data_IF_003682967663
#
_entry.id   IF_003682967663
#
_cell.length_a   1.000
_cell.length_b   1.000
_cell.length_c   1.000
_cell.angle_alpha   90.00
_cell.angle_beta   90.00
_cell.angle_gamma   90.00
#
_symmetry.space_group_name_H-M   'P 1'
#
loop_
_entity.id
_entity.type
_entity.pdbx_description
1 polymer ?
#
# COMPACT_ATOMS: atom_id res chain seq x y z
N UNK A 1 -13.68 -11.19 -25.17
CA UNK A 1 -12.37 -9.90 -24.35
C UNK A 1 -13.05 -10.55 -23.00
N UNK A 2 -12.21 -10.93 -21.85
CA UNK A 2 -12.47 -11.29 -20.44
C UNK A 2 -11.88 -10.03 -19.89
N UNK A 3 -13.01 -9.24 -19.34
CA UNK A 3 -12.40 -8.21 -18.50
C UNK A 3 -11.67 -9.08 -16.62
N UNK A 4 -10.82 -8.80 -16.93
CA UNK A 4 -10.29 -9.48 -15.20
C UNK A 4 -10.69 -9.01 -14.23
N UNK A 5 -11.64 -9.39 -13.22
CA UNK A 5 -12.50 -9.35 -12.62
C UNK A 5 -11.58 -8.62 -11.21
N UNK A 6 -12.11 -7.16 -10.68
CA UNK A 6 -11.25 -6.90 -9.19
C UNK A 6 -11.01 -8.42 -8.44
N UNK A 7 -10.07 -8.67 -7.90
CA UNK A 7 -9.59 -9.37 -6.93
C UNK A 7 -10.52 -9.54 -5.47
N UNK A 8 -11.37 -9.88 -5.33
CA UNK A 8 -12.19 -9.72 -4.39
C UNK A 8 -11.46 -10.52 -2.54
N UNK A 9 -11.44 -9.29 -1.74
CA UNK A 9 -11.02 -9.62 -0.33
C UNK A 9 -11.32 -11.21 0.19
N UNK A 10 -12.62 -11.61 -0.41
CA UNK A 10 -13.25 -12.59 -0.15
C UNK A 10 -12.82 -13.77 -0.69
N UNK A 11 -12.26 -13.92 -1.80
CA UNK A 11 -11.70 -14.95 -2.81
C UNK A 11 -10.61 -15.64 -1.94
N UNK A 12 -10.55 -17.12 -2.22
CA UNK A 12 -8.97 -17.01 -1.33
C UNK A 12 -7.71 -17.12 -2.52
N UNK A 13 -7.07 -15.65 -1.88
CA UNK A 13 -6.14 -15.54 -2.93
C UNK A 13 -5.40 -16.56 -2.82
N UNK A 14 -4.79 -17.17 -4.04
CA UNK A 14 -3.59 -18.29 -4.22
C UNK A 14 -2.52 -17.76 -3.26
N UNK A 15 -1.80 -18.57 -2.87
CA UNK A 15 -0.85 -18.99 -2.27
C UNK A 15 0.62 -17.94 -3.02
N UNK A 16 0.54 -18.12 -4.52
CA UNK A 16 1.46 -17.53 -5.31
C UNK A 16 0.56 -16.75 -6.50
N UNK A 17 1.05 -15.30 -6.37
CA UNK A 17 0.44 -14.46 -7.23
C UNK A 17 1.21 -13.93 -7.77
N UNK A 18 1.14 -13.54 -9.33
CA UNK A 18 1.54 -13.10 -10.32
C UNK A 18 1.01 -11.43 -10.60
N UNK A 19 2.27 -10.51 -10.36
CA UNK A 19 1.51 -9.12 -10.54
C UNK A 19 2.10 -8.47 -12.08
N UNK A 20 1.41 -8.71 -12.19
CA UNK A 20 1.92 -7.50 -13.85
C UNK A 20 1.59 -6.06 -13.71
N UNK A 21 2.49 -5.25 -14.36
CA UNK A 21 2.48 -3.88 -13.96
C UNK A 21 1.98 -3.43 -15.06
N UNK A 22 1.72 -3.54 -16.10
CA UNK A 22 1.19 -2.97 -17.24
C UNK A 22 -0.56 -3.31 -17.21
N UNK A 23 -0.81 -3.32 -16.99
CA UNK A 23 -2.25 -3.61 -16.08
C UNK A 23 -2.68 -2.90 -14.65
N UNK A 24 -3.23 -0.98 -14.61
CA UNK A 24 -3.14 -0.42 -13.76
C UNK A 24 -3.98 -0.97 -13.05
N UNK A 25 -5.28 -0.94 -12.83
CA UNK A 25 -6.06 -1.72 -12.33
C UNK A 25 -5.65 -3.35 -11.05
N UNK A 26 -4.92 -4.00 -12.07
CA UNK A 26 -4.58 -5.41 -11.80
C UNK A 26 -3.52 -5.11 -10.54
N UNK A 27 -2.34 -3.96 -11.37
CA UNK A 27 -1.07 -3.85 -10.10
C UNK A 27 -1.79 -3.47 -8.78
N UNK A 28 -2.64 -2.07 -8.89
CA UNK A 28 -3.15 -1.49 -7.77
C UNK A 28 -4.23 -2.46 -6.56
N UNK A 29 -4.73 -3.35 -7.42
CA UNK A 29 -5.41 -4.18 -7.15
C UNK A 29 -4.92 -5.33 -5.70
N UNK A 30 -3.40 -5.75 -6.44
CA UNK A 30 -2.45 -6.31 -5.84
C UNK A 30 -1.44 -5.63 -4.67
N UNK A 31 -1.67 -4.54 -5.07
CA UNK A 31 -0.70 -3.87 -4.11
C UNK A 31 -1.80 -3.94 -2.59
N UNK A 32 -3.38 -3.52 -2.94
CA UNK A 32 -4.13 -3.15 -2.05
C UNK A 32 -4.31 -4.34 -0.90
N UNK A 33 -4.14 -6.07 -1.90
CA UNK A 33 -4.20 -7.60 -1.62
C UNK A 33 -2.58 -7.65 -0.86
N UNK A 34 -1.48 -7.61 -1.24
CA UNK A 34 -0.24 -7.65 -0.13
C UNK A 34 -0.77 -6.68 0.69
N UNK A 35 -0.81 -5.62 1.13
CA UNK A 35 -1.37 -4.67 1.99
C UNK A 35 -2.24 -5.48 2.97
N UNK A 36 -3.04 -5.64 2.53
CA UNK A 36 -4.53 -6.35 3.41
C UNK A 36 -4.01 -7.33 4.31
N UNK A 37 -3.44 -8.40 3.53
CA UNK A 37 -2.81 -9.48 3.61
C UNK A 37 -1.53 -9.53 4.90
N UNK A 38 -0.48 -8.21 4.41
CA UNK A 38 0.47 -8.34 5.45
C UNK A 38 -0.23 -7.72 7.09
N UNK A 39 -1.18 -6.64 6.60
CA UNK A 39 -1.58 -6.31 7.70
C UNK A 39 -2.27 -7.27 8.42
N UNK A 40 -2.71 -8.53 8.32
CA UNK A 40 -3.35 -9.78 8.86
C UNK A 40 -2.48 -10.56 9.26
N UNK A 41 -1.25 -10.28 9.07
CA UNK A 41 -0.57 -11.75 9.07
C UNK A 41 -0.05 -12.52 8.73
N UNK A 42 -0.75 -12.44 7.34
CA UNK A 42 -0.75 -13.42 6.21
C UNK A 42 0.36 -13.07 5.05
N UNK A 43 1.18 -14.04 4.90
CA UNK A 43 1.99 -13.64 4.20
C UNK A 43 1.76 -14.61 2.75
N UNK A 44 1.68 -13.41 1.15
CA UNK A 44 1.67 -13.95 0.15
C UNK A 44 2.78 -13.84 -0.37
N UNK A 45 3.24 -15.60 -1.08
CA UNK A 45 4.14 -15.25 -2.27
C UNK A 45 4.05 -14.64 -3.50
N UNK A 46 4.40 -13.91 -3.70
CA UNK A 46 4.27 -13.14 -4.70
C UNK A 46 5.55 -13.10 -6.07
N UNK A 47 5.01 -13.15 -7.44
CA UNK A 47 6.01 -12.12 -8.46
C UNK A 47 5.91 -10.64 -8.88
N UNK A 48 6.74 -10.16 -9.39
CA UNK A 48 6.41 -8.59 -10.00
C UNK A 48 6.79 -8.86 -11.47
N UNK A 49 6.25 -8.79 -12.34
CA UNK A 49 6.13 -8.92 -13.88
C UNK A 49 6.49 -7.14 -14.29
N UNK A 50 6.96 -6.82 -15.12
CA UNK A 50 7.08 -5.63 -15.91
C UNK A 50 7.03 -4.00 -14.84
N UNK A 51 7.67 -4.28 -13.38
CA UNK A 51 7.15 -3.41 -12.49
C UNK A 51 8.29 -1.79 -13.12
N UNK A 52 7.59 -0.56 -13.00
CA UNK A 52 8.27 0.27 -12.59
C UNK A 52 9.68 0.41 -11.36
N UNK A 53 10.59 0.54 -11.63
CA UNK A 53 12.21 0.90 -10.96
C UNK A 53 11.93 1.74 -9.97
N UNK A 54 10.93 3.31 -10.22
CA UNK A 54 10.33 4.14 -9.61
C UNK A 54 9.39 3.85 -8.65
N UNK A 55 8.70 2.97 -8.97
CA UNK A 55 7.54 2.04 -8.01
C UNK A 55 8.05 1.28 -6.72
N UNK A 56 9.62 0.74 -7.30
CA UNK A 56 10.24 -0.60 -6.37
C UNK A 56 10.48 0.65 -4.82
N UNK A 57 10.86 1.22 -4.83
CA UNK A 57 10.97 1.78 -2.93
C UNK A 57 10.13 2.47 -2.41
N UNK A 58 8.54 2.58 -3.19
CA UNK A 58 7.04 2.55 -2.93
C UNK A 58 6.83 1.82 -2.03
N UNK A 59 7.01 0.17 -2.54
CA UNK A 59 6.81 -0.80 -2.07
C UNK A 59 7.36 -1.46 -1.03
N UNK A 60 8.88 -0.91 -0.33
CA UNK A 60 9.98 -1.59 0.33
C UNK A 60 9.14 -2.11 2.12
N UNK A 61 8.24 -1.28 2.00
CA UNK A 61 7.01 -1.72 3.38
C UNK A 61 6.51 -3.43 3.42
N UNK A 62 6.24 -3.93 2.55
CA UNK A 62 5.59 -4.65 1.83
C UNK A 62 6.61 -6.10 1.65
N UNK A 63 6.02 -6.91 1.91
CA UNK A 63 7.15 -8.54 2.00
C UNK A 63 7.46 -8.27 0.45
N UNK A 64 8.97 -9.10 0.11
CA UNK A 64 9.42 -8.66 -1.22
C UNK A 64 8.45 -9.72 -2.12
N UNK A 65 8.65 -9.56 -3.51
CA UNK A 65 8.55 -10.69 -4.70
C UNK A 65 9.36 -11.94 -4.38
N UNK A 66 9.31 -12.97 -5.03
CA UNK A 66 10.31 -14.28 -5.01
C UNK A 66 11.09 -14.05 -5.95
N UNK A 67 10.35 -13.76 -7.60
CA UNK A 67 11.58 -13.42 -8.53
C UNK A 67 13.04 -12.28 -8.28
N UNK A 68 13.85 -12.65 -8.97
CA UNK A 68 15.61 -12.37 -8.85
C UNK A 68 14.66 -10.81 -9.92
N UNK A 69 15.19 -10.16 -9.49
CA UNK A 69 16.09 -8.71 -9.99
C UNK A 69 16.66 -8.05 -9.17
N UNK A 70 17.77 -7.34 -9.86
CA UNK A 70 18.75 -6.44 -8.64
C UNK A 70 17.86 -5.66 -7.62
N UNK A 71 17.31 -4.92 -8.19
CA UNK A 71 16.10 -4.10 -7.40
C UNK A 71 15.51 -4.63 -6.01
N UNK A 72 15.42 -5.90 -6.60
CA UNK A 72 14.88 -6.97 -5.21
C UNK A 72 15.47 -7.36 -4.37
N UNK A 73 16.84 -7.20 -4.27
CA UNK A 73 17.99 -7.69 -3.53
C UNK A 73 17.72 -5.98 -2.64
N UNK A 74 17.98 -5.44 -2.86
CA UNK A 74 17.86 -4.18 -2.00
C UNK A 74 16.46 -3.97 -1.25
N UNK A 75 15.13 -4.39 -1.64
CA UNK A 75 14.02 -4.71 -1.32
C UNK A 75 14.12 -5.76 -0.12
N UNK A 76 14.24 -7.01 -0.26
CA UNK A 76 14.92 -7.73 0.71
C UNK A 76 15.61 -7.26 1.60
N UNK A 77 16.74 -6.30 1.31
CA UNK A 77 17.47 -6.16 2.41
C UNK A 77 16.94 -5.50 3.79
N UNK A 78 15.72 -4.55 3.09
CA UNK A 78 15.29 -3.12 3.71
C UNK A 78 14.37 -3.48 4.41
N UNK A 79 13.41 -4.62 3.45
CA UNK A 79 12.16 -4.47 4.56
C UNK A 79 11.90 -5.41 5.56
N UNK A 80 11.16 -5.13 6.75
CA UNK A 80 10.81 -5.09 8.07
C UNK A 80 9.39 -5.02 8.30
N UNK A 81 8.91 -5.13 9.09
CA UNK A 81 7.43 -4.99 9.72
C UNK A 81 7.58 -3.51 10.44
N UNK A 82 6.29 -2.94 10.35
CA UNK A 82 6.68 -1.49 11.04
C UNK A 82 6.93 -0.22 9.61
N UNK A 83 7.07 -0.62 8.62
CA UNK A 83 8.18 0.78 7.82
C UNK A 83 6.85 1.67 7.33
N UNK A 84 6.05 1.14 7.19
CA UNK A 84 4.56 2.25 6.43
C UNK A 84 3.05 1.44 7.07
N UNK A 85 2.64 1.93 7.68
CA UNK A 85 1.22 1.45 8.57
C UNK A 85 0.59 3.04 8.90
N UNK A 86 -0.44 2.27 8.96
CA UNK A 86 -1.48 3.32 9.60
C UNK A 86 -2.99 2.55 10.98
N UNK A 87 -2.96 3.52 11.56
CA UNK A 87 -3.53 3.18 13.01
C UNK A 87 -5.39 3.59 12.70
N UNK A 88 -6.27 3.09 13.13
CA UNK A 88 -7.54 4.27 12.67
C UNK A 88 -8.31 4.30 14.33
N UNK A 89 -8.14 5.47 14.68
CA UNK A 89 -9.38 6.08 15.92
C UNK A 89 -10.87 6.71 15.05
N UNK A 90 -11.25 6.88 16.60
CA UNK A 90 -12.90 7.59 15.92
C UNK A 90 -12.29 9.42 15.35
N UNK A 91 -12.77 9.30 13.86
CA UNK A 91 -12.68 10.45 13.62
C UNK A 91 -11.40 10.56 12.80
N UNK A 92 -10.14 9.96 12.89
CA UNK A 92 -8.92 9.76 12.31
C UNK A 92 -8.16 8.60 11.99
N UNK A 93 -7.06 8.81 11.17
CA UNK A 93 -6.31 8.03 10.94
C UNK A 93 -4.71 8.37 11.50
N UNK A 94 -3.56 8.01 12.31
CA UNK A 94 -2.62 8.12 12.39
C UNK A 94 -1.57 7.15 11.27
N UNK A 95 -0.95 8.21 10.46
CA UNK A 95 -0.12 7.34 9.69
C UNK A 95 1.40 7.49 10.14
N UNK A 96 2.08 6.09 10.14
CA UNK A 96 3.56 5.98 10.16
C UNK A 96 4.43 5.48 9.04
N UNK A 97 5.44 6.51 8.34
CA UNK A 97 6.49 6.22 7.34
C UNK A 97 7.60 6.45 7.88
N UNK A 98 8.28 5.42 7.60
CA UNK A 98 10.10 5.49 8.00
C UNK A 98 10.51 4.43 6.60
N UNK A 99 10.31 4.32 6.00
CA UNK A 99 10.66 4.00 4.22
C UNK A 99 12.30 4.38 4.05
N UNK A 100 11.84 5.79 3.76
CA UNK A 100 13.07 6.67 3.91
C UNK A 100 13.38 7.48 5.36
N UNK A 101 14.66 6.83 6.05
CA UNK A 101 15.07 7.63 7.14
C UNK A 101 14.96 9.00 7.30
N UNK A 102 15.37 9.73 6.19
CA UNK A 102 15.74 11.25 5.92
C UNK A 102 14.15 11.80 5.91
N UNK A 103 13.43 10.94 5.40
CA UNK A 103 12.26 11.59 5.36
C UNK A 103 11.12 10.93 6.23
N UNK A 104 11.58 10.31 7.59
CA UNK A 104 10.68 9.73 8.47
C UNK A 104 9.62 10.41 8.99
N UNK A 105 8.47 10.40 9.00
CA UNK A 105 7.18 11.56 9.76
C UNK A 105 6.03 9.78 9.68
N UNK A 106 5.41 11.07 10.90
CA UNK A 106 4.14 10.58 11.57
C UNK A 106 2.89 11.72 10.88
N UNK A 107 2.09 11.22 10.25
CA UNK A 107 0.73 11.96 10.14
C UNK A 107 -0.65 11.72 10.65
N UNK A 108 -1.24 12.88 11.34
CA UNK A 108 -2.64 13.07 11.73
C UNK A 108 -3.77 13.23 10.87
N UNK A 109 -4.49 12.37 10.42
CA UNK A 109 -5.78 12.62 8.98
C UNK A 109 -6.78 12.87 10.13
N UNK A 110 -6.93 13.87 10.10
CA UNK A 110 -8.64 14.23 10.98
C UNK A 110 -9.32 15.40 10.35
N UNK A 111 -8.69 15.95 9.17
CA UNK A 111 -9.73 16.90 8.25
C UNK A 111 -10.82 15.81 7.20
N UNK A 112 -11.92 16.42 7.44
CA UNK A 112 -12.84 15.22 7.09
C UNK A 112 -12.43 15.13 5.60
N UNK A 113 -12.53 15.62 4.87
CA UNK A 113 -12.21 15.66 3.11
C UNK A 113 -10.94 14.83 2.70
N UNK A 114 -9.56 14.99 3.43
CA UNK A 114 -8.53 13.89 3.66
C UNK A 114 -8.58 13.06 4.15
N UNK A 115 -9.45 12.92 5.49
CA UNK A 115 -9.96 11.13 5.67
C UNK A 115 -10.50 10.91 5.02
N UNK A 116 -11.59 11.28 4.23
CA UNK A 116 -12.40 10.46 3.42
C UNK A 116 -11.73 9.88 1.85
N UNK A 117 -10.59 10.73 1.55
CA UNK A 117 -9.91 10.60 0.48
C UNK A 117 -9.23 9.06 1.09
N UNK A 118 -8.25 9.10 2.08
CA UNK A 118 -7.61 8.52 2.44
C UNK A 118 -8.53 7.17 2.33
N UNK A 119 -9.97 7.15 3.33
CA UNK A 119 -10.73 5.74 3.80
C UNK A 119 -11.05 4.95 2.61
N UNK A 120 -11.48 5.61 1.31
CA UNK A 120 -11.82 5.75 -0.10
C UNK A 120 -10.69 4.81 -1.06
N UNK A 121 -9.51 5.57 -0.79
CA UNK A 121 -8.07 5.23 -1.20
C UNK A 121 -7.97 3.56 -0.70
N UNK A 122 -8.48 3.22 0.49
CA UNK A 122 -7.95 1.95 0.56
C UNK A 122 -7.96 0.94 -0.66
N UNK A 123 -8.73 1.06 -1.53
CA UNK A 123 -9.19 0.00 -2.83
C UNK A 123 -8.84 1.22 -4.03
N UNK A 124 -8.39 0.57 -4.67
CA UNK A 124 -8.07 1.14 -6.17
C UNK A 124 -9.27 2.14 -6.76
N UNK A 125 -8.51 2.95 -6.68
CA UNK A 125 -10.00 4.06 -6.84
C UNK A 125 -9.51 5.45 -8.32
N UNK A 126 -10.74 5.14 -8.85
CA UNK A 126 -10.05 6.55 -9.92
C UNK A 126 -10.31 7.92 -9.17
N UNK A 127 -9.07 8.63 -10.00
CA UNK A 127 -9.19 10.09 -9.80
C UNK A 127 -10.72 11.13 -9.76
N UNK A 128 -11.15 10.22 -10.85
CA UNK A 128 -12.34 10.73 -11.45
C UNK A 128 -13.94 10.32 -10.80
N UNK A 129 -13.62 9.47 -9.67
CA UNK A 129 -14.08 9.28 -9.03
C UNK A 129 -14.95 10.19 -7.77
N UNK A 130 -13.39 10.30 -7.75
CA UNK A 130 -13.61 11.35 -6.06
C UNK A 130 -13.77 13.23 -6.44
N UNK A 131 -14.53 13.47 -5.39
CA UNK A 131 -15.30 14.93 -5.91
C UNK A 131 -13.83 15.77 -5.65
N UNK A 132 -14.00 17.35 -6.24
CA UNK A 132 -12.72 18.19 -5.77
C UNK A 132 -12.24 17.90 -4.75
N UNK A 133 -12.25 18.66 -3.89
CA UNK A 133 -12.07 18.47 -2.72
C UNK A 133 -11.14 16.80 -2.39
N UNK A 134 -11.45 15.98 -2.20
CA UNK A 134 -10.87 14.47 -1.96
C UNK A 134 -9.72 14.28 -3.60
N UNK A 135 -10.06 14.50 -4.39
CA UNK A 135 -9.24 14.87 -5.60
C UNK A 135 -7.78 15.73 -5.30
N UNK A 136 -7.94 16.92 -4.65
CA UNK A 136 -7.09 17.80 -4.22
C UNK A 136 -6.31 16.84 -2.89
N UNK A 137 -7.08 16.18 -2.07
CA UNK A 137 -6.72 15.74 -0.86
C UNK A 137 -5.57 14.39 -1.53
N UNK A 138 -5.95 13.80 -2.67
CA UNK A 138 -5.67 12.70 -3.19
C UNK A 138 -4.32 13.06 -3.55
N UNK A 139 -4.20 13.89 -4.41
CA UNK A 139 -2.49 14.50 -4.73
C UNK A 139 -1.54 14.94 -3.53
N UNK A 140 -1.99 15.69 -2.54
CA UNK A 140 -1.32 15.97 -1.24
C UNK A 140 -0.45 14.94 -0.65
N UNK A 141 -1.97 13.26 -0.62
CA UNK A 141 -1.26 12.34 -0.41
C UNK A 141 -0.58 11.81 -1.15
N UNK A 142 -0.25 11.98 -2.36
CA UNK A 142 0.57 11.10 -3.25
C UNK A 142 1.87 11.95 -3.35
N UNK A 143 1.75 13.09 -2.85
CA UNK A 143 3.09 14.28 -2.60
C UNK A 143 3.77 13.37 -1.40
N UNK A 144 2.77 13.29 -0.49
CA UNK A 144 3.46 12.36 0.76
C UNK A 144 4.18 10.91 0.75
N UNK A 145 3.72 10.58 -0.54
CA UNK A 145 4.33 9.00 -0.92
C UNK A 145 2.93 7.89 0.03
N UNK A 146 1.99 8.35 0.50
CA UNK A 146 0.94 8.12 1.25
C UNK A 146 -0.01 7.34 0.18
N UNK A 147 -0.10 7.34 -1.49
CA UNK A 147 -0.35 6.73 -2.44
C UNK A 147 0.19 6.13 -3.36
N UNK A 148 0.16 5.21 -3.99
CA UNK A 148 0.58 4.63 -5.18
C UNK A 148 -0.55 5.22 -6.12
N UNK A 149 0.15 5.27 -7.60
CA UNK A 149 -0.86 6.05 -8.86
C UNK A 149 0.00 5.60 -10.06
N UNK A 150 -1.04 4.88 -10.80
CA UNK A 150 -0.78 3.81 -11.81
C UNK A 150 -2.37 4.74 -12.80
N UNK A 151 -1.86 5.19 -13.65
CA UNK A 151 -2.47 5.69 -14.94
C UNK A 151 -3.90 7.18 -14.08
N UNK A 152 -4.93 6.72 -13.79
CA UNK A 152 -6.19 7.21 -13.14
C UNK A 152 -6.21 7.04 -11.99
N UNK A 153 -5.63 6.22 -11.68
CA UNK A 153 -6.26 5.21 -10.39
C UNK A 153 -5.36 5.83 -8.89
N UNK A 154 -5.69 5.56 -7.94
CA UNK A 154 -4.62 5.55 -6.75
C UNK A 154 -5.28 4.62 -5.43
N UNK A 155 -4.45 3.94 -4.63
CA UNK A 155 -4.15 3.11 -3.68
C UNK A 155 -3.38 3.60 -2.54
N UNK A 156 -4.08 3.93 -1.12
CA UNK A 156 -3.22 3.62 -0.05
C UNK A 156 -2.03 2.82 -0.01
N UNK A 157 -0.80 2.95 0.27
CA UNK A 157 0.07 1.95 0.87
C UNK A 157 0.47 1.67 1.73
N UNK A 158 0.18 2.40 3.59
CA UNK A 158 0.26 2.20 4.51
C UNK A 158 -0.89 0.42 4.81
N UNK A 159 -0.05 -0.43 5.33
CA UNK A 159 -0.88 -1.13 6.28
C UNK A 159 -1.78 -1.36 7.11
N UNK A 160 -3.09 -1.36 7.28
CA UNK A 160 -3.48 -1.15 8.91
C UNK A 160 -3.04 -2.28 9.52
N UNK A 161 -2.27 -1.42 10.56
CA UNK A 161 -1.32 -2.07 11.83
C UNK A 161 -2.70 -2.15 13.28
N UNK A 162 -3.08 -3.69 13.17
CA UNK A 162 -4.14 -3.97 14.34
C UNK A 162 -3.31 -4.35 15.41
N UNK A 163 -1.81 -5.05 15.53
CA UNK A 163 -1.27 -5.80 16.87
C UNK A 163 -0.43 -4.76 16.56
N UNK A 164 -0.23 -4.59 17.76
CA UNK A 164 1.44 -4.04 18.23
C UNK A 164 2.48 -5.05 18.50
N UNK A 165 4.12 -4.71 17.88
CA UNK A 165 4.58 -5.58 17.91
C UNK A 165 5.13 -5.20 19.88
N UNK A 166 4.33 -6.19 20.92
CA UNK A 166 4.43 -5.98 22.22
C UNK A 166 6.18 -5.91 22.61
N UNK A 167 7.11 -4.85 22.58
CA UNK A 167 8.20 -5.23 23.54
C UNK A 167 8.29 -6.47 24.42
N UNK A 168 8.99 -7.81 24.01
CA UNK A 168 8.95 -7.97 25.60
C UNK A 168 10.08 -7.42 25.94
N UNK A 169 10.07 -6.83 27.27
CA UNK A 169 10.61 -5.87 27.69
C UNK A 169 11.53 -7.39 28.38
N UNK A 170 12.67 -7.13 27.75
CA UNK A 170 13.58 -7.89 28.48
C UNK A 170 14.45 -7.02 29.20
N UNK A 171 13.78 -7.05 30.95
CA UNK A 171 14.84 -7.22 32.29
C UNK A 171 15.42 -7.80 32.35
#
# INVERSE_FOLDING_TARGET
>A
MTRAQPLSLEDDLPSNLAVRWDDAPVALGAVAALRDAFGTGRVLNWRAEAMPRTVVPLLWHLPPPENAAPDFAEWRSVFRPGLCYYRRGPGFVQVKDVRDPEEAGSFTIDEPHVLRAFLRCLRPTALTDLDALERDAAEALLDERLLLRAGDQVVVLPYRMRRWPVPAMGL
#
